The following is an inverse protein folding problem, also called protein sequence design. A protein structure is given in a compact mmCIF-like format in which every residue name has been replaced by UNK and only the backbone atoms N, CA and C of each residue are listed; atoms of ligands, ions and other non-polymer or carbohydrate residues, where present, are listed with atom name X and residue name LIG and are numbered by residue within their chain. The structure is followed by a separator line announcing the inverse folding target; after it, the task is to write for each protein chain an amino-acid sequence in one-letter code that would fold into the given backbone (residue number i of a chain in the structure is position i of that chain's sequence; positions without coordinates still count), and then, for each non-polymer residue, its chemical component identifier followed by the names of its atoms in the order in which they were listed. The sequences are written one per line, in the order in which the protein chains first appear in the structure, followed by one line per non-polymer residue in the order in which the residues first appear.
data_IF_075194980830
#
_entry.id   IF_075194980830
#
_cell.length_a   1.000
_cell.length_b   1.000
_cell.length_c   1.000
_cell.angle_alpha   90.00
_cell.angle_beta   90.00
_cell.angle_gamma   90.00
#
_symmetry.space_group_name_H-M   'P 1'
#
loop_
_entity.id
_entity.type
_entity.pdbx_description
1 polymer ?
#
# COMPACT_ATOMS: atom_id res chain seq x y z
N UNK A 1 -5.63 -6.89 8.58
CA UNK A 1 -4.12 -7.19 8.80
C UNK A 1 -3.92 -7.61 10.01
N UNK A 2 -2.89 -7.71 10.48
CA UNK A 2 -2.84 -8.29 11.69
C UNK A 2 -1.70 -7.18 13.07
N UNK A 3 -1.19 -7.34 13.80
CA UNK A 3 -1.09 -5.96 14.88
C UNK A 3 0.56 -5.93 14.46
N UNK A 4 1.18 -6.67 13.67
CA UNK A 4 2.55 -5.98 13.36
C UNK A 4 3.07 -5.13 12.26
N UNK A 5 1.53 -5.63 11.11
CA UNK A 5 1.33 -4.34 9.98
C UNK A 5 1.05 -3.31 10.30
N UNK A 6 0.05 -3.24 11.08
CA UNK A 6 -0.74 -2.28 11.60
C UNK A 6 0.41 -1.50 12.32
N UNK A 7 1.36 -1.98 12.98
CA UNK A 7 2.79 -1.00 13.95
C UNK A 7 3.71 -0.68 12.61
N UNK A 8 3.81 -1.44 11.37
CA UNK A 8 4.84 -1.18 10.64
C UNK A 8 4.13 0.02 10.05
N UNK A 9 2.86 -0.06 9.45
CA UNK A 9 2.03 0.94 8.61
C UNK A 9 1.93 2.08 10.14
N UNK A 10 1.77 2.24 10.79
CA UNK A 10 2.05 3.68 12.01
C UNK A 10 3.29 3.81 11.70
N UNK A 11 4.32 3.34 11.51
CA UNK A 11 6.21 3.96 11.65
C UNK A 11 6.05 4.48 10.25
N UNK A 12 5.57 3.60 9.46
CA UNK A 12 5.85 4.31 7.85
C UNK A 12 4.77 5.67 7.75
N UNK A 13 3.91 5.67 8.49
CA UNK A 13 3.28 6.87 8.15
C UNK A 13 3.87 7.93 9.08
N UNK A 14 4.04 7.89 10.28
CA UNK A 14 5.34 8.70 11.04
C UNK A 14 6.78 8.97 10.59
N UNK A 15 7.41 8.21 9.92
CA UNK A 15 8.63 9.19 8.83
C UNK A 15 7.98 9.51 7.61
N UNK A 16 6.83 9.76 7.21
CA UNK A 16 6.65 10.77 6.29
C UNK A 16 6.29 11.88 6.57
N UNK A 17 5.68 12.04 8.31
CA UNK A 17 5.18 13.31 8.45
C UNK A 17 6.49 14.18 9.11
N UNK A 18 7.58 13.20 9.45
CA UNK A 18 8.55 13.97 9.82
C UNK A 18 9.66 14.09 9.15
N UNK A 19 9.82 13.23 7.79
CA UNK A 19 10.90 13.35 6.71
C UNK A 19 10.54 13.51 5.18
N UNK A 20 9.34 13.66 5.15
CA UNK A 20 8.22 13.90 4.26
C UNK A 20 7.98 13.17 3.04
N UNK A 21 7.93 13.03 2.16
CA UNK A 21 7.54 11.62 0.65
C UNK A 21 8.87 10.54 0.64
N UNK A 22 8.40 9.70 0.61
CA UNK A 22 8.83 8.60 0.03
C UNK A 22 9.11 8.14 -1.39
N UNK A 23 10.08 8.06 -1.62
CA UNK A 23 10.36 7.44 -3.69
C UNK A 23 9.16 6.57 -4.04
N UNK A 24 8.68 6.83 -5.16
CA UNK A 24 7.71 6.57 -5.84
C UNK A 24 6.63 6.36 -5.37
N UNK A 25 6.00 6.27 -4.29
CA UNK A 25 5.08 6.51 -4.11
C UNK A 25 4.51 7.77 -3.09
N UNK A 26 4.95 8.18 -3.10
CA UNK A 26 4.68 10.10 -1.94
C UNK A 26 4.52 9.71 -0.87
N UNK A 27 3.64 11.12 -0.42
CA UNK A 27 3.58 11.13 0.65
C UNK A 27 2.43 10.12 1.46
N UNK A 28 2.64 9.46 2.56
CA UNK A 28 1.89 8.90 3.25
C UNK A 28 0.93 9.69 3.66
N UNK A 29 -0.60 9.53 3.51
CA UNK A 29 -1.94 10.46 3.61
C UNK A 29 -2.28 9.62 4.93
N UNK A 30 -2.37 8.28 5.16
CA UNK A 30 -3.46 7.95 5.97
C UNK A 30 -2.60 6.64 6.71
N UNK A 31 -2.83 5.97 7.40
CA UNK A 31 -3.08 4.46 7.59
C UNK A 31 -4.03 3.99 8.14
N UNK A 32 -4.36 2.76 8.32
CA UNK A 32 -5.32 2.18 8.79
C UNK A 32 -6.46 2.88 8.14
N UNK A 33 -7.04 3.16 7.45
CA UNK A 33 -8.04 4.13 6.67
C UNK A 33 -9.18 3.26 6.75
N UNK A 34 -10.24 3.25 7.60
CA UNK A 34 -11.66 2.74 7.17
C UNK A 34 -12.12 2.94 5.96
N UNK A 35 -12.87 1.76 5.14
CA UNK A 35 -13.58 1.62 4.52
C UNK A 35 -15.23 2.06 4.22
N UNK A 36 -15.62 2.52 5.28
CA UNK A 36 -17.09 2.46 5.61
C UNK A 36 -17.52 3.75 4.73
N UNK A 37 -18.74 3.06 3.83
CA UNK A 37 -19.31 4.37 3.47
C UNK A 37 -20.48 4.88 3.78
N UNK A 38 -21.10 4.11 4.80
CA UNK A 38 -21.94 4.50 5.65
C UNK A 38 -21.88 3.73 7.22
N UNK A 39 -22.79 4.26 8.14
CA UNK A 39 -22.86 3.68 9.28
C UNK A 39 -22.96 2.19 9.45
N UNK A 40 -24.18 1.63 8.57
CA UNK A 40 -24.51 0.40 8.73
C UNK A 40 -23.69 -0.38 7.85
N UNK A 41 -22.42 -0.32 7.46
CA UNK A 41 -21.71 -1.20 6.72
C UNK A 41 -20.60 -2.13 7.51
N UNK A 42 -20.71 -1.61 8.45
CA UNK A 42 -19.81 -2.43 10.20
C UNK A 42 -18.73 -1.92 9.82
N UNK A 43 -18.05 -3.12 9.84
CA UNK A 43 -16.39 -3.47 9.56
C UNK A 43 -16.18 -4.21 8.18
N UNK A 44 -15.86 -3.33 7.35
CA UNK A 44 -15.46 -3.62 6.07
C UNK A 44 -14.37 -3.97 5.36
N UNK A 45 -13.25 -3.53 6.44
CA UNK A 45 -12.19 -3.74 6.56
C UNK A 45 -11.39 -2.08 6.65
N UNK A 46 -10.25 -2.26 6.46
CA UNK A 46 -9.28 -0.69 6.66
C UNK A 46 -8.08 -1.17 5.43
N UNK A 47 -8.08 0.43 4.65
CA UNK A 47 -6.59 0.36 4.13
C UNK A 47 -5.53 0.17 4.80
N UNK A 48 -4.51 -0.26 4.76
CA UNK A 48 -3.19 -0.46 5.27
C UNK A 48 -2.51 0.78 5.12
N UNK A 49 -2.26 1.59 4.47
CA UNK A 49 -1.47 2.52 3.45
C UNK A 49 -2.06 3.42 2.47
N UNK A 50 -2.70 4.12 2.93
CA UNK A 50 -2.89 5.43 1.37
C UNK A 50 -2.11 6.24 1.64
N UNK A 51 -1.15 6.30 0.26
CA UNK A 51 -0.11 7.09 -0.07
C UNK A 51 -0.77 8.46 -1.51
N UNK A 52 0.20 9.19 -1.70
CA UNK A 52 -0.10 10.56 -2.17
C UNK A 52 0.91 11.07 -3.17
N UNK A 53 1.09 10.95 -4.55
CA UNK A 53 2.57 11.06 -4.98
C UNK A 53 2.25 12.84 -5.76
N UNK A 54 0.95 13.28 -5.89
CA UNK A 54 0.99 14.61 -6.78
C UNK A 54 -0.51 14.08 -7.70
N UNK A 55 -0.32 12.73 -7.87
CA UNK A 55 -1.09 12.39 -9.86
C UNK A 55 -2.01 10.84 -8.87
N UNK A 56 -0.88 10.12 -8.21
CA UNK A 56 -1.50 8.84 -8.06
C UNK A 56 -1.64 8.82 -6.58
N UNK A 57 -3.13 8.17 -6.38
CA UNK A 57 -3.24 8.18 -4.88
C UNK A 57 -3.85 6.42 -4.86
N UNK A 58 -2.58 5.79 -4.26
CA UNK A 58 -2.02 4.45 -4.11
C UNK A 58 -2.75 4.18 -2.55
N UNK A 59 -3.60 3.14 -3.02
CA UNK A 59 -4.37 1.59 -1.40
C UNK A 59 -3.06 0.57 -1.10
N UNK A 60 -2.40 0.72 -0.85
CA UNK A 60 -0.75 -0.24 -0.03
C UNK A 60 -1.16 -0.91 0.48
N UNK A 61 -1.50 -2.64 0.36
CA UNK A 61 -2.09 -3.60 0.88
C UNK A 61 -0.39 -3.92 1.43
N UNK A 62 -0.31 -3.90 2.80
CA UNK A 62 1.15 -4.31 3.26
C UNK A 62 0.89 -5.38 4.32
N UNK A 63 2.44 -6.19 3.61
CA UNK A 63 2.30 -7.55 4.17
C UNK A 63 4.08 -7.64 4.96
N UNK A 64 4.05 -8.06 6.26
CA UNK A 64 5.10 -8.23 7.46
C UNK A 64 6.28 -8.73 6.54
N UNK A 65 7.75 -8.39 7.21
CA UNK A 65 8.61 -9.03 6.43
C UNK A 65 8.50 -10.61 6.12
N UNK A 66 7.50 -11.55 7.23
CA UNK A 66 7.85 -12.76 7.43
C UNK A 66 6.51 -13.20 6.84
N UNK A 67 5.56 -12.95 6.29
CA UNK A 67 4.18 -12.97 5.86
C UNK A 67 4.48 -14.39 4.83
N UNK A 68 3.57 -15.15 5.28
CA UNK A 68 3.54 -16.09 4.34
C UNK A 68 2.26 -16.50 3.06
N UNK A 69 1.65 -15.33 3.07
CA UNK A 69 0.56 -14.97 2.40
C UNK A 69 0.98 -14.83 0.61
N UNK A 70 0.14 -15.29 -0.03
CA UNK A 70 0.64 -14.89 -1.59
C UNK A 70 0.53 -13.93 -1.73
N UNK A 71 1.54 -13.73 -3.03
CA UNK A 71 1.41 -12.17 -3.63
C UNK A 71 -0.07 -11.88 -4.38
N UNK A 72 -0.53 -13.20 -4.68
CA UNK A 72 -1.88 -13.17 -5.48
C UNK A 72 -2.93 -12.70 -4.61
N UNK A 73 -2.83 -13.51 -3.45
CA UNK A 73 -3.83 -12.83 -2.47
C UNK A 73 -3.69 -11.10 -2.23
N UNK A 74 -2.27 -10.95 -1.92
CA UNK A 74 -2.00 -9.53 -1.51
C UNK A 74 -2.29 -8.28 -2.51
N UNK A 75 -2.53 -8.62 -3.95
CA UNK A 75 -3.03 -8.24 -5.32
C UNK A 75 -4.45 -8.01 -4.73
N UNK A 76 -5.00 -9.04 -4.56
CA UNK A 76 -6.57 -9.35 -4.33
C UNK A 76 -7.33 -8.47 -3.53
N UNK A 77 -6.80 -8.62 -2.36
CA UNK A 77 -6.58 -7.31 -1.56
C UNK A 77 -7.25 -6.22 -1.04
N UNK A 78 -6.33 -5.42 -1.98
CA UNK A 78 -5.99 -4.58 -2.57
C UNK A 78 -6.81 -3.47 -3.33
N UNK A 79 -6.93 -4.53 -4.34
CA UNK A 79 -8.21 -4.26 -5.30
C UNK A 79 -9.36 -4.13 -5.30
N UNK A 80 -9.71 -5.47 -3.96
CA UNK A 80 -11.24 -5.34 -3.54
C UNK A 80 -11.56 -4.36 -2.54
N UNK A 81 -10.77 -3.72 -2.09
CA UNK A 81 -10.42 -2.41 -1.57
C UNK A 81 -10.27 -1.09 -2.08
N UNK A 82 -9.86 -1.52 -3.32
CA UNK A 82 -10.05 -0.16 -4.44
C UNK A 82 -11.36 -0.33 -4.97
N UNK A 83 -12.27 -1.51 -5.44
CA UNK A 83 -13.61 -1.79 -5.67
C UNK A 83 -14.79 -1.18 -4.51
N UNK A 84 -14.23 -1.46 -3.41
CA UNK A 84 -15.80 -1.31 -2.41
C UNK A 84 -15.53 0.11 -1.88
N UNK A 85 -14.25 0.94 -2.03
CA UNK A 85 -13.84 2.13 -1.14
C UNK A 85 -15.00 3.14 -2.22
N UNK A 86 -15.64 4.52 -1.83
CA UNK A 86 -15.85 5.13 -2.66
C UNK A 86 -14.75 6.59 -2.72
N UNK A 87 -13.78 5.97 -4.10
CA UNK A 87 -12.75 6.54 -4.11
C UNK A 87 -12.67 8.59 -4.41
N UNK A 88 -13.65 8.69 -4.95
CA UNK A 88 -14.17 10.08 -5.50
C UNK A 88 -14.17 10.95 -4.12
N UNK A 89 -14.78 9.72 -2.81
CA UNK A 89 -15.27 10.40 -1.64
C UNK A 89 -13.62 10.28 -1.00
N UNK A 90 -12.78 9.38 -1.06
CA UNK A 90 -11.76 9.21 -0.54
C UNK A 90 -10.76 10.36 -0.72
N UNK A 91 -10.56 10.25 -2.42
CA UNK A 91 -9.88 11.53 -2.78
C UNK A 91 -10.16 12.77 -1.91
N UNK A 92 -11.75 13.41 -2.06
CA UNK A 92 -11.97 14.45 -1.50
C UNK A 92 -11.93 14.47 -0.04
N UNK A 93 -11.89 13.87 0.96
CA UNK A 93 -11.82 13.85 2.32
C UNK A 93 -10.25 13.88 2.59
N UNK A 94 -9.41 13.78 1.64
CA UNK A 94 -7.35 14.21 2.01
C UNK A 94 -7.75 15.36 1.56
N UNK A 95 -8.35 16.36 1.01
CA UNK A 95 -8.14 17.19 0.12
C UNK A 95 -7.57 17.27 -1.22
N UNK A 96 -7.72 16.49 -2.00
CA UNK A 96 -7.37 16.73 -3.35
C UNK A 96 -8.58 16.24 -4.65
N UNK A 97 -8.47 16.86 -5.16
CA UNK A 97 -9.61 16.81 -6.70
C UNK A 97 -9.69 15.30 -7.71
N UNK A 98 -10.73 14.94 -7.37
CA UNK A 98 -11.05 13.73 -7.51
C UNK A 98 -11.01 13.52 -9.02
N UNK A 99 -11.26 14.64 -10.03
CA UNK A 99 -11.34 14.79 -11.38
C UNK A 99 -9.99 14.80 -12.06
N UNK A 100 -8.87 15.20 -11.09
CA UNK A 100 -7.32 14.65 -11.45
C UNK A 100 -6.64 13.91 -10.36
N UNK A 101 -7.04 12.84 -9.65
CA UNK A 101 -6.38 12.04 -9.38
C UNK A 101 -6.76 10.55 -10.01
N UNK A 102 -6.15 9.77 -9.89
CA UNK A 102 -5.74 8.62 -10.23
C UNK A 102 -5.57 7.37 -9.06
N UNK A 103 -6.54 6.77 -9.14
CA UNK A 103 -6.68 5.75 -8.04
C UNK A 103 -5.86 4.13 -8.12
N UNK A 104 -4.70 3.41 -7.84
CA UNK A 104 -4.34 2.08 -7.76
C UNK A 104 -4.15 1.33 -6.48
N UNK A 105 -4.19 0.48 -6.54
CA UNK A 105 -4.63 -1.12 -5.52
C UNK A 105 -3.12 -1.12 -5.80
N UNK A 106 -2.12 -0.99 -4.83
CA UNK A 106 -0.60 -2.10 -5.22
C UNK A 106 -0.31 -2.58 -4.05
N UNK A 107 0.18 -4.22 -4.21
CA UNK A 107 1.34 -4.77 -2.98
C UNK A 107 2.02 -3.32 -2.24
N UNK A 108 2.64 -3.64 -1.52
CA UNK A 108 3.50 -2.95 -0.26
C UNK A 108 3.85 -4.42 0.57
N UNK A 109 5.35 -4.66 0.02
CA UNK A 109 5.70 -5.78 0.77
C UNK A 109 6.92 -5.72 0.72
N UNK A 110 7.85 -6.43 2.00
CA UNK A 110 9.28 -6.26 1.84
C UNK A 110 10.48 -6.58 1.15
N UNK A 111 11.26 -6.24 0.71
CA UNK A 111 12.23 -6.47 -0.34
C UNK A 111 12.72 -7.66 0.02
N UNK A 112 13.05 -9.15 -0.65
CA UNK A 112 13.50 -10.44 -0.18
C UNK A 112 12.56 -11.27 0.43
N UNK A 113 11.48 -10.69 0.89
CA UNK A 113 10.44 -11.52 1.33
C UNK A 113 9.61 -12.47 0.63
N UNK A 114 8.20 -13.41 1.04
CA UNK A 114 7.76 -14.12 0.30
C UNK A 114 7.22 -13.78 -0.87
N UNK A 115 6.89 -12.48 -1.09
CA UNK A 115 6.15 -12.11 -1.97
C UNK A 115 7.20 -11.47 -2.78
N UNK A 116 7.79 -10.89 -3.02
CA UNK A 116 8.93 -10.48 -3.61
C UNK A 116 9.95 -11.66 -4.11
N UNK A 117 9.82 -13.06 -3.53
CA UNK A 117 10.34 -14.29 -4.31
C UNK A 117 9.26 -14.86 -5.23
N UNK A 118 8.07 -14.46 -5.19
CA UNK A 118 7.16 -14.96 -5.75
C UNK A 118 7.17 -14.14 -7.39
N UNK A 119 7.40 -13.18 -7.52
CA UNK A 119 7.63 -12.11 -8.33
C UNK A 119 9.07 -12.63 -9.51
N UNK A 120 10.07 -12.84 -8.53
CA UNK A 120 11.27 -13.27 -9.07
C UNK A 120 11.46 -14.31 -9.85
N UNK A 121 10.27 -15.54 -9.69
CA UNK A 121 10.39 -16.86 -10.52
C UNK A 121 9.37 -16.42 -11.35
N UNK A 122 9.42 -17.13 -12.64
CA UNK A 122 8.52 -16.90 -13.50
C UNK A 122 7.41 -17.34 -13.64
N UNK A 123 6.08 -16.48 -13.34
CA UNK A 123 5.06 -16.21 -12.90
C UNK A 123 4.20 -15.18 -14.00
N UNK A 124 4.15 -16.24 -15.32
CA UNK A 124 3.39 -15.24 -16.29
C UNK A 124 1.73 -14.88 -16.38
N UNK A 125 1.34 -15.81 -15.78
CA UNK A 125 0.12 -15.16 -15.15
C UNK A 125 -0.46 -14.35 -14.11
N UNK A 126 0.41 -14.33 -13.02
CA UNK A 126 0.61 -13.90 -12.23
C UNK A 126 0.73 -12.00 -12.73
N UNK A 127 1.73 -12.48 -13.08
CA UNK A 127 2.32 -10.81 -13.82
C UNK A 127 1.03 -10.24 -15.12
N UNK A 128 0.67 -10.95 -15.36
CA UNK A 128 -0.16 -10.55 -16.48
C UNK A 128 -1.53 -10.17 -15.52
N UNK A 129 -2.08 -10.69 -14.62
CA UNK A 129 -3.04 -10.33 -13.91
C UNK A 129 -2.58 -9.19 -13.11
N UNK A 130 -1.81 -8.94 -12.45
CA UNK A 130 -1.02 -7.43 -12.30
C UNK A 130 -1.15 -6.23 -13.10
N UNK A 131 -0.30 -6.35 -14.03
CA UNK A 131 -0.71 -5.87 -15.29
C UNK A 131 -1.87 -5.41 -15.47
N UNK A 132 -2.85 -6.41 -15.82
CA UNK A 132 -4.31 -6.07 -16.01
C UNK A 132 -5.03 -5.39 -15.17
N UNK A 133 -5.11 -5.28 -13.78
CA UNK A 133 -5.05 -4.67 -12.98
C UNK A 133 -4.09 -3.49 -12.59
N UNK A 134 -3.59 -2.84 -13.23
CA UNK A 134 -2.59 -1.61 -12.78
C UNK A 134 -1.55 -2.09 -11.78
N UNK A 135 -1.28 -2.94 -11.30
CA UNK A 135 -1.34 -2.94 -9.54
C UNK A 135 0.50 -3.99 -9.57
N UNK A 136 1.37 -2.32 -9.62
CA UNK A 136 2.84 -2.79 -9.32
C UNK A 136 2.56 -2.95 -7.77
N UNK A 137 3.71 -3.65 -7.95
CA UNK A 137 4.57 -3.95 -6.62
C UNK A 137 5.19 -2.76 -6.04
N UNK A 138 5.20 -2.29 -4.63
CA UNK A 138 6.58 -1.64 -4.17
C UNK A 138 7.13 -2.04 -3.17
N UNK A 139 8.40 -2.57 -2.80
CA UNK A 139 8.98 -2.89 -1.96
C UNK A 139 9.63 -2.17 -0.91
N UNK A 140 9.60 -2.35 0.52
CA UNK A 140 10.20 -2.10 1.38
C UNK A 140 11.34 -2.48 1.81
N UNK A 141 12.24 -1.79 1.85
CA UNK A 141 13.62 -1.95 2.72
C UNK A 141 13.37 -1.51 4.16
N UNK A 142 14.47 -1.99 5.09
CA UNK A 142 14.92 -0.99 6.07
C UNK A 142 16.01 -0.35 5.58
N UNK A 143 16.39 0.88 6.33
CA UNK A 143 17.38 1.76 6.40
C UNK A 143 17.98 1.90 7.30
N UNK A 144 18.93 0.96 7.74
CA UNK A 144 19.77 1.32 8.99
C UNK A 144 20.83 1.60 8.60
N UNK A 145 21.26 1.93 7.47
CA UNK A 145 22.84 2.94 7.27
C UNK A 145 22.96 4.30 7.84
N UNK A 146 21.63 4.84 7.30
CA UNK A 146 21.62 6.13 7.28
C UNK A 146 21.33 6.94 8.94
N UNK A 147 20.66 6.01 9.48
CA UNK A 147 20.18 6.64 10.88
C UNK A 147 19.65 5.75 12.19
N UNK A 148 20.65 5.04 12.03
CA UNK A 148 20.55 4.19 13.06
C UNK A 148 19.11 3.17 13.46
N UNK A 149 18.30 4.15 12.99
CA UNK A 149 16.84 3.92 13.69
C UNK A 149 16.17 3.04 12.56
N UNK A 150 15.07 2.20 13.38
CA UNK A 150 14.04 1.46 12.49
C UNK A 150 12.91 2.59 11.21
N UNK A 151 13.88 2.89 9.91
CA UNK A 151 13.45 3.68 9.00
C UNK A 151 13.37 2.89 7.90
N UNK A 152 12.61 3.22 6.63
CA UNK A 152 12.58 2.63 5.77
C UNK A 152 12.33 3.56 4.55
N UNK A 153 13.00 2.54 3.49
CA UNK A 153 13.00 2.95 2.12
C UNK A 153 11.92 2.16 1.33
N UNK A 154 11.75 2.76 0.25
CA UNK A 154 10.43 2.35 -0.69
C UNK A 154 11.47 2.01 -2.20
N UNK A 155 11.27 0.72 -2.73
CA UNK A 155 12.54 0.59 -3.63
C UNK A 155 11.19 -0.32 -4.83
N UNK A 156 11.29 0.20 -6.36
CA UNK A 156 10.71 -0.47 -7.24
C UNK A 156 11.46 -1.35 -7.96
N UNK A 157 11.13 -2.87 -8.83
CA UNK A 157 11.89 -3.39 -9.86
C UNK A 157 12.12 -2.54 -10.74
#
# INVERSE_FOLDING_TARGET
SNRVEEKIAMQIYKQSESFGAFDFIGKIEDYQTPLKSNAEDGDVGKIDILAFDGEVMRILELKKPDSKETMLRCVLEGFTYMKTADCRKLISDFGHNPDAVIVKACPFVFYGGEQYRELAQNRPQLKKLMALLDSKPYYIMPDHVITGDDKYIVVED
#
